data_IF_086711938162
#
_entry.id   IF_086711938162
#
_cell.length_a   1.000
_cell.length_b   1.000
_cell.length_c   1.000
_cell.angle_alpha   90.00
_cell.angle_beta   90.00
_cell.angle_gamma   90.00
#
_symmetry.space_group_name_H-M   'P 1'
#
loop_
_entity.id
_entity.type
_entity.pdbx_description
1 polymer ?
#
# COMPACT_ATOMS: atom_id res chain seq x y z
N UNK A 1 19.60 -4.89 -21.40
CA UNK A 1 18.77 -4.79 -20.07
C UNK A 1 18.03 -5.82 -19.88
N UNK A 2 18.32 -6.86 -19.28
CA UNK A 2 17.45 -7.83 -19.05
C UNK A 2 16.01 -7.51 -18.54
N UNK A 3 14.48 -7.81 -19.15
CA UNK A 3 13.19 -7.61 -18.52
C UNK A 3 13.05 -7.38 -16.64
N UNK A 4 13.60 -8.29 -16.38
CA UNK A 4 13.21 -8.44 -14.69
C UNK A 4 13.86 -7.04 -14.05
N UNK A 5 15.15 -6.29 -14.58
CA UNK A 5 15.82 -5.48 -14.03
C UNK A 5 14.87 -3.99 -14.06
N UNK A 6 14.67 -3.72 -15.57
CA UNK A 6 13.63 -2.96 -16.30
C UNK A 6 12.45 -2.31 -15.28
N UNK A 7 12.15 -3.76 -14.83
CA UNK A 7 10.38 -3.92 -13.98
C UNK A 7 10.77 -3.40 -12.34
N UNK A 8 12.16 -4.26 -12.26
CA UNK A 8 12.94 -3.48 -10.37
C UNK A 8 12.73 -1.83 -10.44
N UNK A 9 13.93 -1.50 -11.49
CA UNK A 9 13.70 0.35 -11.78
C UNK A 9 12.80 0.86 -11.62
N UNK A 10 11.74 0.40 -12.14
CA UNK A 10 10.63 0.92 -12.16
C UNK A 10 9.67 1.19 -11.41
N UNK A 11 9.72 -0.59 -10.59
CA UNK A 11 9.55 -0.36 -9.39
C UNK A 11 9.82 0.31 -7.84
N UNK A 12 11.06 0.45 -8.28
CA UNK A 12 11.85 1.60 -6.96
C UNK A 12 11.59 2.63 -7.26
N UNK A 13 11.55 3.16 -8.92
CA UNK A 13 11.06 4.62 -9.09
C UNK A 13 9.81 5.00 -8.54
N UNK A 14 8.54 4.40 -8.63
CA UNK A 14 7.59 4.29 -8.04
C UNK A 14 6.91 4.28 -6.31
N UNK A 15 7.71 3.37 -5.64
CA UNK A 15 8.62 3.61 -4.30
C UNK A 15 8.60 4.84 -3.85
N UNK A 16 10.00 5.58 -4.08
CA UNK A 16 10.37 6.57 -3.78
C UNK A 16 9.45 7.67 -4.11
N UNK A 17 9.06 7.97 -5.41
CA UNK A 17 7.75 8.88 -6.09
C UNK A 17 6.94 9.10 -5.07
N UNK A 18 5.92 7.62 -4.80
CA UNK A 18 5.15 7.95 -3.84
C UNK A 18 5.35 7.59 -1.93
N UNK A 19 6.61 7.47 -2.13
CA UNK A 19 6.94 7.81 -0.61
C UNK A 19 7.06 9.95 -0.34
N UNK A 20 7.61 9.83 -1.23
CA UNK A 20 8.43 11.12 -1.47
C UNK A 20 6.92 12.38 -1.60
N UNK A 21 5.95 11.76 -2.24
CA UNK A 21 4.50 12.34 -2.17
C UNK A 21 3.71 12.45 -0.98
N UNK A 22 3.98 11.40 -0.43
CA UNK A 22 3.14 11.15 0.95
C UNK A 22 3.68 11.65 2.16
N UNK A 23 5.05 11.83 2.31
CA UNK A 23 5.66 12.63 3.58
C UNK A 23 5.25 14.29 2.98
N UNK A 24 5.13 14.53 1.66
CA UNK A 24 5.23 16.07 1.52
C UNK A 24 3.56 16.40 2.20
N UNK A 25 2.85 15.57 1.54
CA UNK A 25 1.26 15.98 1.77
C UNK A 25 0.95 16.07 3.72
N UNK A 26 2.03 14.87 4.26
CA UNK A 26 1.73 14.74 5.68
C UNK A 26 2.40 16.22 6.24
N UNK A 27 3.61 16.31 5.50
CA UNK A 27 4.33 17.46 6.00
C UNK A 27 3.46 19.24 5.98
N UNK A 28 2.37 18.97 4.67
CA UNK A 28 2.09 20.27 4.25
C UNK A 28 0.86 20.49 5.59
N UNK A 29 0.22 19.29 6.14
CA UNK A 29 -1.61 19.45 6.60
C UNK A 29 -1.36 18.03 7.83
N UNK A 30 -0.16 17.96 8.68
CA UNK A 30 -0.03 16.82 9.55
C UNK A 30 -1.89 16.25 10.51
N UNK A 31 -2.29 17.36 10.84
CA UNK A 31 -3.60 17.26 11.67
C UNK A 31 -4.49 16.89 10.52
N UNK A 32 -4.47 16.84 9.14
CA UNK A 32 -6.15 16.56 8.34
C UNK A 32 -5.76 15.29 8.21
N UNK A 33 -7.12 14.41 9.14
CA UNK A 33 -7.25 12.69 8.34
C UNK A 33 -6.73 12.37 7.08
N UNK A 34 -7.19 13.46 6.03
CA UNK A 34 -6.51 12.93 4.38
C UNK A 34 -5.50 12.61 4.54
N UNK A 35 -4.55 14.11 5.05
CA UNK A 35 -2.88 13.49 5.01
C UNK A 35 -2.38 12.49 5.19
N UNK A 36 -2.95 12.07 7.14
CA UNK A 36 -2.71 10.68 7.36
C UNK A 36 -2.71 9.71 6.69
N UNK A 37 -4.14 9.68 6.18
CA UNK A 37 -4.78 8.44 5.16
C UNK A 37 -4.37 8.31 3.91
N UNK A 38 -3.75 9.27 3.45
CA UNK A 38 -2.78 9.56 2.12
C UNK A 38 -1.34 9.12 2.53
N UNK A 39 -1.15 9.05 3.45
CA UNK A 39 0.03 8.43 3.58
C UNK A 39 0.57 7.29 3.82
N UNK A 40 -0.50 6.52 4.87
CA UNK A 40 -0.93 5.32 4.64
C UNK A 40 -1.08 4.28 2.98
N UNK A 41 -1.93 5.26 2.62
CA UNK A 41 -1.63 4.42 0.74
C UNK A 41 0.02 4.59 0.27
N UNK A 42 0.54 5.35 0.47
CA UNK A 42 1.73 5.72 -0.49
C UNK A 42 2.35 4.86 0.66
N UNK A 43 2.19 3.99 1.95
CA UNK A 43 3.53 2.95 2.75
C UNK A 43 2.64 1.96 1.90
N UNK A 44 1.59 1.56 1.97
CA UNK A 44 1.33 0.76 1.15
C UNK A 44 1.80 -0.09 -0.03
N UNK A 45 1.35 1.07 -0.96
CA UNK A 45 2.49 1.49 -2.47
C UNK A 45 4.11 1.05 -2.20
N UNK A 46 4.25 1.37 -1.35
CA UNK A 46 5.84 1.13 -1.27
C UNK A 46 6.07 -0.53 -0.50
N UNK A 47 5.39 -0.61 0.01
CA UNK A 47 5.22 -2.50 0.57
C UNK A 47 5.41 -3.55 -0.90
N UNK A 48 3.87 -2.64 -1.52
CA UNK A 48 4.10 -3.61 -2.77
C UNK A 48 5.11 -3.54 -3.85
N UNK A 49 5.37 -1.90 -4.03
CA UNK A 49 6.13 -1.87 -4.76
C UNK A 49 7.90 -2.19 -4.87
N UNK A 50 8.49 -2.43 -3.46
CA UNK A 50 9.70 -2.90 -2.97
C UNK A 50 9.64 -4.47 -3.57
N UNK A 51 8.24 -4.90 -2.44
CA UNK A 51 8.59 -6.28 -2.90
C UNK A 51 8.54 -7.19 -4.16
N UNK A 52 7.64 -6.48 -4.93
CA UNK A 52 7.69 -6.20 -6.73
C UNK A 52 9.26 -6.24 -7.24
N UNK A 53 9.85 -5.02 -7.09
CA UNK A 53 11.12 -4.98 -6.95
C UNK A 53 12.29 -5.75 -7.25
N UNK A 54 12.34 -6.39 -5.54
CA UNK A 54 12.94 -7.78 -5.40
C UNK A 54 12.91 -9.23 -5.78
N UNK A 55 11.92 -9.27 -6.06
CA UNK A 55 11.13 -10.23 -6.30
C UNK A 55 11.43 -10.66 -7.99
N UNK A 56 11.43 -9.60 -8.29
CA UNK A 56 12.00 -9.28 -10.10
C UNK A 56 13.42 -9.84 -10.72
N UNK A 57 14.60 -9.57 -9.12
CA UNK A 57 15.51 -9.87 -9.60
C UNK A 57 16.20 -11.07 -8.64
N UNK A 58 15.31 -11.49 -7.96
CA UNK A 58 15.27 -12.57 -7.02
C UNK A 58 16.43 -13.97 -7.69
N UNK A 59 17.14 -14.29 -7.32
CA UNK A 59 18.03 -15.44 -7.62
C UNK A 59 17.59 -16.89 -7.66
N UNK A 60 16.73 -17.30 -7.22
CA UNK A 60 16.21 -18.34 -6.82
C UNK A 60 14.35 -17.94 -6.60
N UNK A 61 13.72 -19.26 -6.79
CA UNK A 61 12.11 -19.10 -6.67
C UNK A 61 11.83 -18.52 -4.99
N UNK A 62 12.68 -19.30 -4.29
CA UNK A 62 12.15 -19.23 -2.86
C UNK A 62 12.30 -17.86 -2.25
N UNK A 63 13.73 -16.97 -2.71
CA UNK A 63 13.80 -15.46 -2.44
C UNK A 63 12.57 -14.86 -3.19
N UNK A 64 12.60 -15.42 -4.73
CA UNK A 64 11.54 -14.41 -5.35
C UNK A 64 10.08 -14.78 -4.46
N UNK A 65 9.20 -15.57 -3.80
CA UNK A 65 7.78 -15.97 -2.79
C UNK A 65 7.90 -15.13 -1.78
N UNK A 66 9.64 -14.93 -1.10
CA UNK A 66 9.39 -14.35 0.25
C UNK A 66 9.18 -12.89 0.00
N UNK A 67 9.52 -12.00 -1.24
CA UNK A 67 9.75 -10.83 -1.16
C UNK A 67 7.87 -10.61 -2.23
N UNK A 68 7.55 -11.54 -2.64
CA UNK A 68 6.12 -11.82 -2.90
C UNK A 68 4.96 -11.44 -1.88
N UNK A 69 5.43 -12.42 -0.82
CA UNK A 69 4.57 -11.86 0.38
C UNK A 69 5.18 -10.95 1.06
N UNK A 70 5.89 -9.87 0.92
CA UNK A 70 6.15 -8.64 1.10
C UNK A 70 5.51 -7.76 0.78
N UNK A 71 5.56 -8.06 -0.67
CA UNK A 71 4.46 -7.44 -1.09
C UNK A 71 2.92 -7.27 -1.32
N UNK A 72 2.63 -8.50 -1.31
CA UNK A 72 1.36 -9.15 -0.53
C UNK A 72 0.60 -7.99 0.44
N UNK A 73 1.64 -7.90 1.48
CA UNK A 73 0.85 -6.67 2.88
C UNK A 73 0.54 -5.55 2.00
N UNK A 74 1.59 -4.52 0.85
CA UNK A 74 0.70 -3.76 -0.14
C UNK A 74 -0.47 -3.57 -0.76
N UNK A 75 -0.47 -4.67 -1.98
CA UNK A 75 -1.64 -4.80 -2.84
C UNK A 75 -2.79 -5.39 -1.83
N UNK A 76 -2.86 -5.86 -1.11
CA UNK A 76 -3.65 -6.99 -0.12
C UNK A 76 -4.61 -5.53 1.08
N UNK A 77 -3.93 -4.69 1.24
CA UNK A 77 -4.09 -3.15 2.31
C UNK A 77 -4.49 -2.27 1.30
N UNK A 78 -4.30 -1.71 0.27
CA UNK A 78 -3.93 -0.52 -0.29
C UNK A 78 -5.79 -0.42 -0.54
N UNK A 79 -6.50 -1.24 -1.37
CA UNK A 79 -7.08 -0.99 -1.65
C UNK A 79 -8.58 -0.50 -0.46
N UNK A 80 -8.09 -1.16 0.78
CA UNK A 80 -9.56 -0.43 1.93
C UNK A 80 -8.87 0.48 2.18
N UNK A 81 -7.53 1.02 2.44
CA UNK A 81 -6.92 2.14 2.76
C UNK A 81 -7.38 3.67 1.86
N UNK A 82 -7.71 3.09 0.24
CA UNK A 82 -8.40 4.05 -0.47
C UNK A 82 -9.43 4.14 -0.49
N UNK A 83 -10.44 3.34 -0.02
CA UNK A 83 -11.98 3.57 -0.03
C UNK A 83 -11.79 4.48 1.14
N UNK A 84 -11.19 3.86 2.59
CA UNK A 84 -11.13 4.71 3.23
C UNK A 84 -10.60 6.22 2.71
N UNK A 85 -10.16 6.84 2.07
CA UNK A 85 -9.34 8.14 1.71
C UNK A 85 -10.65 8.50 0.80
N UNK A 86 -11.61 7.85 0.14
CA UNK A 86 -12.27 8.60 -0.32
C UNK A 86 -13.62 8.62 0.33
N UNK A 87 -13.52 8.05 1.81
CA UNK A 87 -14.88 8.56 2.26
C UNK A 87 -14.45 9.91 3.39
N UNK A 88 -13.43 10.23 3.55
CA UNK A 88 -13.03 10.89 3.96
C UNK A 88 -12.48 12.41 3.30
N UNK A 89 -12.59 12.03 2.24
CA UNK A 89 -12.43 13.21 1.07
C UNK A 89 -14.24 13.69 0.76
N UNK A 90 -14.67 12.72 0.11
CA UNK A 90 -16.60 12.86 0.16
C UNK A 90 -17.11 13.24 1.27
N UNK A 91 -16.32 13.29 2.53
CA UNK A 91 -16.87 13.97 3.57
C UNK A 91 -17.92 13.08 4.52
N UNK A 92 -17.99 11.72 4.10
CA UNK A 92 -19.19 10.82 4.81
C UNK A 92 -18.87 10.29 6.03
N UNK A 93 -18.49 11.21 6.91
CA UNK A 93 -18.30 11.13 8.72
C UNK A 93 -18.88 10.20 9.18
N UNK A 94 -20.56 10.45 8.99
CA UNK A 94 -21.46 9.59 9.69
C UNK A 94 -21.18 8.20 9.44
N UNK A 95 -20.51 7.51 8.05
CA UNK A 95 -19.92 6.25 8.47
C UNK A 95 -18.96 5.98 8.76
N UNK A 96 -17.75 6.88 8.61
CA UNK A 96 -16.27 6.64 9.62
C UNK A 96 -16.74 6.68 11.32
N UNK A 97 -18.18 7.40 11.82
CA UNK A 97 -18.37 7.28 13.40
C UNK A 97 -18.97 6.05 13.84
N UNK A 98 -19.17 4.93 12.66
CA UNK A 98 -19.52 3.61 12.98
C UNK A 98 -18.45 2.74 12.86
N UNK A 99 -18.39 2.11 14.28
CA UNK A 99 -16.97 1.16 14.19
C UNK A 99 -16.74 -0.09 13.57
N UNK A 100 -18.50 -0.72 13.88
CA UNK A 100 -18.75 -1.61 12.56
C UNK A 100 -18.35 -1.52 11.04
N UNK A 101 -18.26 -0.19 10.45
CA UNK A 101 -17.87 0.31 9.64
C UNK A 101 -16.29 -0.27 8.99
N UNK A 102 -15.53 -0.17 10.25
CA UNK A 102 -14.18 -0.22 10.07
C UNK A 102 -14.27 -1.41 9.90
N UNK A 103 -14.51 -2.44 10.18
CA UNK A 103 -14.45 -3.74 10.27
C UNK A 103 -15.02 -4.36 9.00
N UNK A 104 -16.14 -4.07 8.43
CA UNK A 104 -16.53 -3.94 6.63
C UNK A 104 -15.41 -3.93 5.77
N UNK A 105 -14.84 -2.06 6.11
CA UNK A 105 -13.79 -2.20 5.19
C UNK A 105 -12.35 -2.03 5.25
N UNK A 106 -12.05 -2.90 6.70
CA UNK A 106 -11.29 -3.77 6.57
C UNK A 106 -10.97 -5.22 6.85
N UNK A 107 -12.07 -6.00 6.54
CA UNK A 107 -12.42 -7.60 6.65
C UNK A 107 -11.76 -8.13 5.21
N UNK A 108 -12.16 -7.05 4.18
CA UNK A 108 -10.72 -7.58 2.79
C UNK A 108 -9.77 -7.63 2.61
N UNK A 109 -9.20 -6.57 3.41
CA UNK A 109 -7.87 -6.75 3.20
C UNK A 109 -7.09 -7.30 4.51
N UNK A 110 -7.91 -7.95 5.42
CA UNK A 110 -7.05 -9.01 6.49
C UNK A 110 -7.62 -10.52 5.52
N UNK A 111 -8.85 -10.71 5.37
CA UNK A 111 -8.45 -11.88 4.02
C UNK A 111 -7.26 -12.10 3.22
N UNK A 112 -7.06 -10.86 2.09
CA UNK A 112 -6.07 -11.15 1.59
C UNK A 112 -4.69 -11.25 1.95
N UNK A 113 -4.46 -10.65 3.16
CA UNK A 113 -3.34 -10.92 3.98
C UNK A 113 -3.30 -12.25 4.32
N UNK A 114 -4.14 -12.62 4.55
CA UNK A 114 -3.68 -14.49 5.21
C UNK A 114 -4.02 -14.76 4.57
N UNK A 115 -4.39 -15.18 2.99
CA UNK A 115 -4.26 -15.85 2.16
C UNK A 115 -3.29 -15.61 1.00
N UNK A 116 -2.37 -14.39 1.20
CA UNK A 116 -1.16 -13.89 0.44
C UNK A 116 0.07 -14.06 0.82
N UNK A 117 0.06 -12.88 2.04
CA UNK A 117 1.34 -12.94 3.03
C UNK A 117 1.84 -14.00 4.32
N UNK A 118 0.81 -14.60 4.20
CA UNK A 118 1.18 -16.05 5.55
C UNK A 118 1.58 -17.19 4.34
#
# INVERSE_FOLDING_TARGET
MSYPILFSILFFAVCIVSMASGVLVLLNNPKAPGSRCFFSITIAISFWSVGLAFANIAPDAATCNTWRHVSAVGWGTVYAIVLHFFLIVTGKKNLLKKRWFYFFLYLPALICLLAFAI
#
